data_IF_446589795871
#
_entry.id   IF_446589795871
#
_cell.length_a   1.000
_cell.length_b   1.000
_cell.length_c   1.000
_cell.angle_alpha   90.00
_cell.angle_beta   90.00
_cell.angle_gamma   90.00
#
_symmetry.space_group_name_H-M   'P 1'
#
loop_
_entity.id
_entity.type
_entity.pdbx_description
1 polymer ?
#
# COMPACT_ATOMS: atom_id res chain seq x y z
N UNK A 1 -38.60 -14.59 -20.67
CA UNK A 1 -38.57 -15.82 -20.08
C UNK A 1 -37.26 -15.04 -19.00
N UNK A 2 -37.65 -14.81 -17.92
CA UNK A 2 -36.41 -14.64 -16.54
C UNK A 2 -35.74 -15.98 -16.33
N UNK A 3 -34.31 -15.86 -16.62
CA UNK A 3 -33.15 -17.14 -16.15
C UNK A 3 -32.88 -16.58 -14.61
N UNK A 4 -33.78 -17.70 -14.12
CA UNK A 4 -33.12 -17.91 -12.28
C UNK A 4 -31.80 -17.79 -12.22
N UNK A 5 -30.97 -17.24 -11.62
CA UNK A 5 -29.56 -18.04 -11.15
C UNK A 5 -29.60 -18.97 -10.05
N UNK A 6 -29.39 -20.18 -10.17
CA UNK A 6 -29.12 -20.97 -9.17
C UNK A 6 -28.70 -20.77 -7.95
N UNK A 7 -29.17 -21.21 -6.96
CA UNK A 7 -28.92 -20.62 -5.34
C UNK A 7 -26.94 -21.25 -5.33
N UNK A 8 -26.23 -20.82 -4.98
CA UNK A 8 -24.59 -21.20 -5.14
C UNK A 8 -25.17 -21.42 -3.65
N UNK A 9 -24.90 -23.28 -3.28
CA UNK A 9 -24.68 -23.69 -2.01
C UNK A 9 -23.75 -23.18 -1.41
N UNK A 10 -23.10 -23.79 -0.10
CA UNK A 10 -21.93 -23.50 0.67
C UNK A 10 -20.96 -24.05 0.25
N UNK A 11 -19.41 -23.62 -0.54
CA UNK A 11 -18.51 -24.32 -0.62
C UNK A 11 -17.95 -25.21 0.31
N UNK A 12 -17.42 -26.64 -0.32
CA UNK A 12 -16.94 -28.11 0.64
C UNK A 12 -16.16 -27.33 1.48
N UNK A 13 -15.00 -26.26 1.40
CA UNK A 13 -14.43 -25.28 2.26
C UNK A 13 -15.35 -25.66 3.45
N UNK A 14 -15.92 -24.19 3.65
CA UNK A 14 -17.09 -23.96 4.74
C UNK A 14 -17.95 -25.38 5.39
N UNK A 15 -18.25 -26.33 4.74
CA UNK A 15 -18.68 -27.04 5.42
C UNK A 15 -17.91 -28.01 6.25
N UNK A 16 -16.68 -28.48 5.67
CA UNK A 16 -15.52 -28.77 6.43
C UNK A 16 -14.87 -28.05 7.65
N UNK A 17 -14.61 -26.97 7.87
CA UNK A 17 -14.62 -25.88 8.58
C UNK A 17 -15.59 -25.60 9.82
N UNK A 18 -16.92 -25.97 9.33
CA UNK A 18 -17.70 -25.63 10.22
C UNK A 18 -18.46 -27.35 11.00
N UNK A 19 -17.73 -28.60 10.68
CA UNK A 19 -17.58 -29.56 11.27
C UNK A 19 -16.22 -29.99 12.28
N UNK A 20 -15.24 -29.69 11.68
CA UNK A 20 -14.01 -29.36 12.45
C UNK A 20 -13.73 -28.36 13.39
N UNK A 21 -14.70 -27.95 13.86
CA UNK A 21 -14.98 -26.95 15.20
C UNK A 21 -13.64 -26.02 14.71
N UNK A 22 -13.14 -25.56 13.80
CA UNK A 22 -12.72 -24.07 13.51
C UNK A 22 -13.08 -23.31 12.86
N UNK A 23 -14.30 -23.10 13.83
CA UNK A 23 -15.40 -21.45 13.46
C UNK A 23 -14.79 -20.58 13.22
N UNK A 24 -13.49 -20.05 12.35
CA UNK A 24 -13.44 -18.53 12.40
C UNK A 24 -14.38 -18.17 12.15
N UNK A 25 -14.91 -17.25 12.84
CA UNK A 25 -16.30 -15.98 12.28
C UNK A 25 -16.07 -15.85 10.98
N UNK A 26 -17.14 -15.56 10.58
CA UNK A 26 -16.81 -14.79 8.82
C UNK A 26 -16.43 -13.31 9.50
N UNK A 27 -15.20 -13.40 9.81
CA UNK A 27 -14.46 -12.12 9.42
C UNK A 27 -13.73 -11.95 8.21
N UNK A 28 -14.35 -10.85 7.38
CA UNK A 28 -13.59 -10.37 6.57
C UNK A 28 -12.10 -10.45 6.35
N UNK A 29 -11.18 -11.37 5.60
CA UNK A 29 -9.95 -11.66 5.88
C UNK A 29 -9.31 -9.86 5.33
N UNK A 30 -8.45 -9.80 6.45
CA UNK A 30 -7.58 -8.55 6.16
C UNK A 30 -7.50 -8.22 4.88
N UNK A 31 -7.12 -6.88 4.79
CA UNK A 31 -6.70 -6.97 3.14
C UNK A 31 -5.60 -7.09 2.97
N UNK A 32 -5.25 -7.18 1.55
CA UNK A 32 -3.94 -7.74 1.26
C UNK A 32 -2.75 -6.16 1.53
N UNK A 33 -3.61 -5.05 1.12
CA UNK A 33 -3.30 -4.03 0.94
C UNK A 33 -3.49 -3.36 2.35
N UNK A 34 -2.90 -2.14 3.15
CA UNK A 34 -4.01 -0.93 3.96
C UNK A 34 -4.10 -0.05 2.92
N UNK A 35 -5.47 0.15 3.29
CA UNK A 35 -6.22 1.50 2.88
C UNK A 35 -6.57 2.24 4.04
N UNK A 36 -5.70 3.08 4.60
CA UNK A 36 -6.01 4.04 5.54
C UNK A 36 -6.31 5.59 5.42
N UNK A 37 -7.26 6.34 4.74
CA UNK A 37 -7.43 7.37 5.01
C UNK A 37 -6.95 8.31 5.94
N UNK A 38 -6.36 7.84 7.39
CA UNK A 38 -5.73 8.37 8.14
C UNK A 38 -4.35 8.28 8.13
N UNK A 39 -3.73 7.48 7.70
CA UNK A 39 -2.37 7.15 7.71
C UNK A 39 -2.18 8.17 6.33
N UNK A 40 -2.85 8.12 5.13
CA UNK A 40 -2.45 8.96 3.91
C UNK A 40 -2.64 10.89 4.54
N UNK A 41 -3.27 11.45 5.52
CA UNK A 41 -3.29 12.42 6.03
C UNK A 41 -2.45 12.76 6.96
N UNK A 42 -1.83 11.65 7.91
CA UNK A 42 -0.53 12.01 8.12
C UNK A 42 0.55 12.11 7.76
N UNK A 43 0.84 11.23 6.31
CA UNK A 43 1.73 11.78 5.24
C UNK A 43 1.71 13.17 4.65
N UNK A 44 0.04 13.58 4.50
CA UNK A 44 0.33 14.89 3.82
C UNK A 44 0.99 15.92 4.85
N UNK A 45 0.63 16.09 5.62
CA UNK A 45 0.55 16.86 7.02
C UNK A 45 2.67 16.51 7.79
N UNK A 46 3.26 15.72 6.87
CA UNK A 46 4.70 16.20 7.24
C UNK A 46 5.15 17.08 6.15
N UNK A 47 4.26 17.89 4.78
CA UNK A 47 4.70 18.68 3.83
C UNK A 47 5.56 17.69 3.11
N UNK A 48 6.04 18.38 1.81
CA UNK A 48 7.07 17.85 0.44
C UNK A 48 8.59 17.20 1.23
N UNK A 49 8.52 16.05 0.87
CA UNK A 49 10.16 15.69 1.50
C UNK A 49 11.06 16.48 1.09
N UNK A 50 10.80 16.95 -0.93
CA UNK A 50 12.00 17.20 -1.27
C UNK A 50 11.77 18.91 -0.82
N UNK A 51 10.78 19.49 -1.06
CA UNK A 51 10.86 20.76 -1.12
C UNK A 51 10.22 21.75 0.45
N UNK A 52 9.40 21.36 1.24
CA UNK A 52 8.72 21.65 2.20
C UNK A 52 7.68 21.98 1.99
N UNK A 53 7.12 21.83 0.89
CA UNK A 53 6.06 22.68 0.69
C UNK A 53 4.74 21.86 0.94
N UNK A 54 3.01 22.80 0.86
CA UNK A 54 2.31 21.36 0.84
C UNK A 54 1.97 20.29 -0.10
N UNK A 55 2.13 19.60 0.62
CA UNK A 55 2.01 17.73 -0.52
C UNK A 55 0.59 17.32 -0.81
N UNK A 56 0.74 16.01 -1.52
CA UNK A 56 -0.44 14.87 -1.25
C UNK A 56 0.25 13.96 -1.30
N UNK A 57 -0.26 12.57 -0.75
CA UNK A 57 0.23 11.67 -0.91
C UNK A 57 0.19 11.14 -2.01
N UNK A 58 1.67 10.88 -2.05
CA UNK A 58 1.65 9.79 -3.37
C UNK A 58 2.01 8.18 -3.02
N UNK A 59 1.80 7.53 -4.06
CA UNK A 59 2.08 6.31 -3.98
C UNK A 59 3.52 5.89 -5.28
N UNK A 60 3.91 4.92 -4.45
CA UNK A 60 5.42 4.34 -5.19
C UNK A 60 4.41 3.38 -6.60
N UNK A 61 4.94 4.32 -8.05
CA UNK A 61 4.58 3.34 -9.25
C UNK A 61 5.75 1.98 -9.48
N UNK A 62 6.36 1.38 -8.40
CA UNK A 62 6.69 0.04 -8.50
C UNK A 62 6.02 -0.89 -8.07
N UNK A 63 5.83 -2.30 -9.02
CA UNK A 63 4.87 -2.78 -9.16
C UNK A 63 3.22 -2.66 -9.29
N UNK A 64 3.24 -1.46 -9.39
CA UNK A 64 1.40 -0.83 -9.63
C UNK A 64 1.25 -1.21 -11.15
N UNK A 65 0.55 -2.47 -11.53
CA UNK A 65 0.12 -2.78 -12.79
C UNK A 65 -0.68 -1.78 -12.73
N UNK A 66 -1.38 -2.00 -13.82
CA UNK A 66 -2.68 -1.00 -15.11
C UNK A 66 -3.90 -1.97 -14.20
N UNK A 67 -4.44 -0.87 -13.21
CA UNK A 67 -5.86 -1.33 -12.22
C UNK A 67 -5.31 -1.79 -11.01
N UNK A 68 -3.88 -2.16 -10.85
CA UNK A 68 -3.42 -2.33 -9.43
C UNK A 68 -3.27 -1.30 -8.53
N UNK A 69 -4.28 -1.27 -7.25
CA UNK A 69 -3.97 -0.28 -6.20
C UNK A 69 -2.60 -0.53 -5.19
N UNK A 70 -1.63 0.25 -5.23
CA UNK A 70 -0.71 0.65 -4.45
C UNK A 70 -1.18 0.28 -3.15
N UNK A 71 -0.40 -0.07 -1.66
CA UNK A 71 -0.10 -0.27 -0.54
C UNK A 71 -0.21 1.34 -0.10
N UNK A 72 -1.27 1.89 1.12
CA UNK A 72 -1.12 3.17 1.75
C UNK A 72 0.08 3.03 2.34
N UNK A 73 0.60 2.44 3.29
CA UNK A 73 1.60 2.38 3.74
C UNK A 73 3.39 1.92 2.87
N UNK A 74 2.80 2.34 1.68
CA UNK A 74 4.18 2.65 0.82
C UNK A 74 3.87 4.30 0.19
N UNK A 75 2.91 5.12 0.44
CA UNK A 75 2.89 6.52 0.36
C UNK A 75 4.12 7.02 0.99
N UNK A 76 4.28 8.40 0.73
CA UNK A 76 5.36 9.27 0.63
C UNK A 76 5.07 10.90 0.38
N UNK A 77 5.05 11.80 1.04
CA UNK A 77 4.61 12.85 0.64
C UNK A 77 5.20 13.99 -0.53
N UNK A 78 4.31 14.26 -1.72
CA UNK A 78 4.95 14.97 -2.65
C UNK A 78 4.99 16.44 -2.88
N UNK A 79 5.05 17.76 -3.10
CA UNK A 79 3.76 18.39 -3.57
C UNK A 79 3.90 18.47 -5.12
N UNK A 80 2.16 19.12 -5.46
CA UNK A 80 1.42 18.68 -6.57
C UNK A 80 2.47 18.42 -7.68
N UNK A 81 3.24 19.23 -7.86
CA UNK A 81 4.04 19.13 -9.24
C UNK A 81 5.00 18.29 -9.10
N UNK A 82 5.63 18.10 -8.01
CA UNK A 82 6.89 16.69 -8.14
C UNK A 82 5.64 15.39 -7.66
N UNK A 83 4.39 15.11 -7.62
CA UNK A 83 3.73 13.93 -7.30
C UNK A 83 3.51 13.87 -8.47
N UNK A 84 3.77 14.18 -9.97
CA UNK A 84 2.88 14.57 -11.12
C UNK A 84 4.33 14.45 -12.28
N UNK A 85 5.36 14.58 -11.91
CA UNK A 85 6.50 14.46 -12.75
C UNK A 85 6.82 12.68 -12.10
N UNK A 86 6.25 12.65 -10.69
CA UNK A 86 6.89 11.16 -10.76
C UNK A 86 6.04 9.98 -11.35
N UNK A 87 4.62 10.57 -11.32
CA UNK A 87 3.75 9.67 -11.82
C UNK A 87 3.98 9.78 -13.49
N UNK A 88 4.35 10.77 -14.11
CA UNK A 88 4.06 11.04 -15.56
C UNK A 88 5.38 10.53 -16.66
N UNK A 89 6.09 10.04 -15.92
CA UNK A 89 7.74 9.95 -16.18
C UNK A 89 8.51 10.97 -16.43
N UNK A 90 8.98 11.87 -15.30
CA UNK A 90 9.94 12.98 -15.40
C UNK A 90 11.25 12.59 -14.87
N UNK A 91 11.47 10.81 -14.83
CA UNK A 91 12.60 10.32 -14.62
C UNK A 91 13.04 8.77 -15.29
N UNK A 92 13.91 8.76 -15.30
CA UNK A 92 14.53 7.10 -15.69
C UNK A 92 13.96 6.31 -14.71
N UNK A 93 12.99 5.06 -15.07
CA UNK A 93 12.49 4.07 -14.29
C UNK A 93 13.32 3.78 -13.09
N UNK A 94 14.43 3.23 -13.09
CA UNK A 94 15.41 2.93 -12.20
C UNK A 94 15.70 3.60 -10.97
N UNK A 95 16.20 5.08 -12.08
CA UNK A 95 15.87 6.67 -11.09
C UNK A 95 14.92 6.21 -10.42
N UNK A 96 13.79 6.50 -10.50
CA UNK A 96 12.27 6.45 -9.87
C UNK A 96 12.12 5.72 -8.47
N UNK A 97 12.87 4.33 -8.91
CA UNK A 97 12.60 3.07 -7.66
C UNK A 97 13.57 3.33 -6.65
N UNK A 98 14.89 3.75 -7.37
CA UNK A 98 15.51 3.60 -6.01
C UNK A 98 15.36 4.98 -4.80
N UNK A 99 14.18 6.67 -5.88
CA UNK A 99 14.14 7.33 -4.85
C UNK A 99 12.89 7.11 -3.94
N UNK A 100 12.09 5.62 -4.82
CA UNK A 100 10.49 5.56 -3.94
C UNK A 100 10.90 4.80 -2.68
N UNK A 101 11.90 4.08 -3.15
CA UNK A 101 12.18 3.62 -1.70
C UNK A 101 13.11 4.40 -0.52
N UNK A 102 13.92 5.63 -1.28
CA UNK A 102 14.65 6.80 0.03
C UNK A 102 13.02 7.16 0.35
N UNK A 103 12.35 7.61 -0.16
CA UNK A 103 11.17 8.40 0.04
C UNK A 103 10.21 7.63 0.86
N UNK A 104 9.73 6.86 0.67
CA UNK A 104 9.13 5.74 1.52
C UNK A 104 9.49 5.77 3.20
N UNK A 105 11.22 4.97 3.25
CA UNK A 105 12.08 5.12 3.98
C UNK A 105 12.33 6.35 5.33
N UNK A 106 12.41 7.99 4.21
CA UNK A 106 12.36 8.92 4.94
C UNK A 106 10.84 9.07 5.54
N UNK A 107 9.89 8.74 5.27
CA UNK A 107 8.28 8.74 5.53
C UNK A 107 7.90 8.24 6.77
N UNK A 108 8.55 6.44 6.49
CA UNK A 108 8.55 6.10 7.96
C UNK A 108 9.40 6.41 8.84
N UNK A 109 10.32 7.01 8.40
CA UNK A 109 11.35 7.60 9.76
C UNK A 109 10.30 8.57 10.38
N UNK A 110 10.01 9.46 9.60
CA UNK A 110 9.23 10.79 10.03
C UNK A 110 7.81 10.11 10.93
N UNK A 111 7.31 9.25 10.77
CA UNK A 111 6.00 9.25 11.02
C UNK A 111 6.00 8.43 12.30
N UNK A 112 7.18 7.43 12.67
CA UNK A 112 7.98 6.98 13.48
C UNK A 112 8.21 7.92 14.73
N UNK A 113 9.21 8.77 14.42
CA UNK A 113 9.58 10.03 15.28
C UNK A 113 7.64 10.54 15.67
N UNK A 114 7.04 10.71 15.21
CA UNK A 114 6.30 11.59 15.91
C UNK A 114 4.78 10.30 16.21
N UNK A 115 5.39 9.60 16.41
CA UNK A 115 4.24 8.23 16.82
C UNK A 115 2.70 8.25 16.28
N UNK A 116 3.20 8.80 14.95
CA UNK A 116 2.17 8.68 13.55
C UNK A 116 2.24 7.02 13.05
N UNK A 117 3.31 6.13 13.57
CA UNK A 117 3.34 4.77 12.33
C UNK A 117 2.79 3.69 13.42
N UNK A 118 1.50 3.43 13.82
CA UNK A 118 0.80 2.13 14.32
C UNK A 118 1.58 0.94 13.89
N UNK A 119 1.36 0.07 14.57
CA UNK A 119 2.09 -1.65 14.38
C UNK A 119 1.41 -1.93 13.37
N UNK A 120 -0.39 -1.83 13.02
CA UNK A 120 -1.02 -1.95 11.82
C UNK A 120 -0.06 -1.40 10.43
N UNK A 121 0.26 -0.41 10.17
CA UNK A 121 0.77 0.38 9.02
C UNK A 121 2.34 -0.50 9.29
N UNK A 122 2.75 -0.72 10.04
CA UNK A 122 4.07 -1.70 10.02
C UNK A 122 3.66 -3.07 9.04
N UNK A 123 2.92 -3.77 10.07
CA UNK A 123 2.35 -4.77 9.37
C UNK A 123 2.26 -4.89 7.76
N UNK A 124 1.96 -4.18 7.52
CA UNK A 124 1.49 -3.81 5.93
C UNK A 124 2.32 -3.46 5.19
N UNK A 125 3.22 -2.41 5.53
CA UNK A 125 4.61 -1.57 5.14
C UNK A 125 5.63 -2.97 4.68
N UNK A 126 5.58 -4.22 5.62
CA UNK A 126 6.57 -4.95 5.80
C UNK A 126 6.37 -6.41 4.58
N UNK A 127 4.91 -6.16 4.37
CA UNK A 127 4.36 -6.99 3.79
C UNK A 127 4.65 -6.33 1.94
N UNK A 128 4.26 -4.91 1.65
CA UNK A 128 4.41 -4.24 0.50
C UNK A 128 5.69 -4.24 0.14
N UNK A 129 6.64 -3.67 1.19
CA UNK A 129 7.94 -2.99 0.40
C UNK A 129 9.08 -4.40 -0.03
N UNK A 130 8.42 -5.66 0.46
CA UNK A 130 9.71 -6.58 -0.10
C UNK A 130 9.69 -6.74 -1.36
N UNK A 131 9.14 -6.26 -2.68
CA UNK A 131 9.22 -6.26 -4.06
C UNK A 131 10.63 -5.21 -4.27
N UNK A 132 9.73 -3.75 -3.78
CA UNK A 132 10.99 -2.54 -4.01
C UNK A 132 12.30 -3.26 -3.13
N UNK A 133 12.33 -3.59 -2.39
CA UNK A 133 13.86 -4.04 -1.22
C UNK A 133 14.40 -4.86 -2.36
N UNK A 134 13.86 -6.00 -3.26
CA UNK A 134 14.40 -6.78 -3.92
C UNK A 134 15.42 -6.27 -5.43
N UNK A 135 14.24 -5.57 -5.76
CA UNK A 135 14.65 -4.60 -7.06
C UNK A 135 16.01 -3.45 -6.46
N UNK A 136 16.16 -2.78 -5.12
CA UNK A 136 17.20 -2.04 -4.66
C UNK A 136 18.27 -2.61 -4.57
N UNK A 137 18.40 -3.93 -3.98
CA UNK A 137 19.59 -4.73 -3.24
C UNK A 137 20.26 -5.64 -4.34
N UNK A 138 19.40 -5.59 -5.72
CA UNK A 138 19.93 -6.13 -6.79
C UNK A 138 19.64 -8.32 -6.94
N UNK A 139 19.06 -8.45 -5.83
CA UNK A 139 18.33 -10.41 -5.60
C UNK A 139 17.61 -10.03 -6.59
N UNK A 140 18.00 -11.03 -8.08
CA UNK A 140 17.14 -11.46 -9.02
C UNK A 140 16.30 -12.51 -8.72
#
# INVERSE_FOLDING_TARGET
MRRSKPKREKGLGHKVEVVMGFYRPLGHKLPTLLRSEQHRRNVVALGCLVTGAPAQACHVNITKGTGLKACDSLCFPLSPELHRQHDQGGMPRAERWKREWEYVDATRAALMQKGLWPAEVELHYQRAIEPLRRLVKGDE
#
